data_IF_518103637902
#
_entry.id   IF_518103637902
#
_cell.length_a   1.000
_cell.length_b   1.000
_cell.length_c   1.000
_cell.angle_alpha   90.00
_cell.angle_beta   90.00
_cell.angle_gamma   90.00
#
_symmetry.space_group_name_H-M   'P 1'
#
loop_
_entity.id
_entity.type
_entity.pdbx_description
1 polymer ?
#
# COMPACT_ATOMS: atom_id res chain seq x y z
N UNK A 1 26.13 -23.26 -28.55
CA UNK A 1 25.95 -22.84 -26.86
C UNK A 1 25.93 -21.38 -27.23
N UNK A 2 26.11 -20.77 -28.46
CA UNK A 2 25.75 -19.12 -28.46
C UNK A 2 24.47 -18.67 -28.88
N UNK A 3 23.64 -19.70 -29.56
CA UNK A 3 21.73 -19.04 -30.36
C UNK A 3 20.93 -18.84 -29.08
N UNK A 4 20.68 -19.62 -27.85
CA UNK A 4 20.07 -20.07 -27.03
C UNK A 4 20.04 -18.26 -26.12
N UNK A 5 21.31 -17.89 -25.51
CA UNK A 5 21.31 -16.43 -25.41
C UNK A 5 20.94 -16.01 -25.54
N UNK A 6 20.97 -15.54 -26.90
CA UNK A 6 20.51 -14.75 -28.25
C UNK A 6 18.93 -14.12 -28.20
N UNK A 7 18.30 -15.52 -28.03
CA UNK A 7 16.81 -15.75 -28.05
C UNK A 7 16.32 -15.59 -26.65
N UNK A 8 16.68 -15.49 -25.62
CA UNK A 8 16.57 -15.19 -24.42
C UNK A 8 16.58 -13.67 -24.50
N UNK A 9 17.79 -12.49 -24.96
CA UNK A 9 17.77 -11.47 -24.77
C UNK A 9 16.58 -10.70 -25.49
N UNK A 10 16.70 -11.12 -26.69
CA UNK A 10 14.99 -10.89 -27.53
C UNK A 10 13.30 -11.08 -27.13
N UNK A 11 13.34 -12.32 -26.40
CA UNK A 11 11.97 -12.79 -25.77
C UNK A 11 11.87 -12.37 -24.95
N UNK A 12 12.93 -12.19 -23.84
CA UNK A 12 12.71 -11.78 -22.59
C UNK A 12 13.11 -10.68 -21.81
N UNK A 13 12.92 -9.12 -22.13
CA UNK A 13 13.62 -8.11 -21.94
C UNK A 13 12.96 -7.81 -20.58
N UNK A 14 12.14 -8.39 -19.93
CA UNK A 14 12.02 -8.10 -18.13
C UNK A 14 11.75 -9.61 -18.00
N UNK A 15 12.20 -10.29 -17.08
CA UNK A 15 11.31 -11.63 -16.57
C UNK A 15 12.24 -12.00 -15.20
N UNK A 16 11.79 -11.60 -14.01
CA UNK A 16 12.33 -12.45 -12.83
C UNK A 16 10.95 -12.57 -12.69
N UNK A 17 11.21 -13.83 -13.76
CA UNK A 17 9.68 -14.97 -13.52
C UNK A 17 9.89 -15.91 -12.46
N UNK A 18 9.58 -15.56 -11.18
CA UNK A 18 9.69 -15.92 -10.14
C UNK A 18 8.73 -17.06 -10.72
N UNK A 19 9.69 -18.45 -10.41
CA UNK A 19 8.76 -20.04 -10.30
C UNK A 19 7.75 -19.44 -9.45
N UNK A 20 6.47 -20.37 -9.99
CA UNK A 20 5.17 -20.12 -9.28
C UNK A 20 4.97 -20.87 -7.55
N UNK A 21 5.81 -21.78 -7.72
CA UNK A 21 6.42 -22.22 -6.39
C UNK A 21 6.80 -21.16 -5.44
N UNK A 22 7.68 -20.14 -5.74
CA UNK A 22 8.46 -19.42 -5.23
C UNK A 22 7.07 -18.08 -4.66
N UNK A 23 5.87 -17.94 -5.70
CA UNK A 23 5.38 -16.85 -5.78
C UNK A 23 4.46 -17.34 -4.45
N UNK A 24 3.88 -18.66 -4.39
CA UNK A 24 3.24 -19.43 -3.61
C UNK A 24 3.76 -19.14 -2.18
N UNK A 25 4.74 -19.39 -1.50
CA UNK A 25 5.54 -19.58 -0.76
C UNK A 25 5.31 -18.20 -0.19
N UNK A 26 5.59 -16.82 -0.81
CA UNK A 26 6.02 -15.99 -0.69
C UNK A 26 4.32 -14.78 -0.60
N UNK A 27 3.43 -15.84 -0.89
CA UNK A 27 1.67 -15.19 -0.70
C UNK A 27 1.30 -15.89 0.51
N UNK A 28 2.08 -17.01 0.47
CA UNK A 28 1.34 -17.65 2.08
C UNK A 28 2.50 -16.75 3.08
N UNK A 29 3.89 -16.37 3.21
CA UNK A 29 4.42 -15.84 3.96
C UNK A 29 3.37 -14.59 4.27
N UNK A 30 3.29 -13.83 3.27
CA UNK A 30 2.63 -12.21 3.22
C UNK A 30 0.91 -12.77 4.17
N UNK A 31 0.60 -13.73 3.81
CA UNK A 31 -0.63 -14.06 4.67
C UNK A 31 -0.30 -14.60 6.20
N UNK A 32 0.57 -14.90 6.72
CA UNK A 32 0.82 -15.72 8.24
C UNK A 32 1.54 -14.19 8.54
N UNK A 33 1.93 -13.45 7.93
CA UNK A 33 2.57 -12.03 8.37
C UNK A 33 1.58 -11.20 8.55
N UNK A 34 0.45 -11.29 8.07
CA UNK A 34 -0.46 -10.11 8.00
C UNK A 34 -1.53 -10.74 9.24
N UNK A 35 -1.68 -11.71 9.42
CA UNK A 35 -2.37 -13.01 11.02
C UNK A 35 -1.70 -12.76 11.76
N UNK A 36 -0.62 -12.81 11.54
CA UNK A 36 0.19 -12.49 12.97
C UNK A 36 0.28 -10.82 13.51
N UNK A 37 0.49 -9.96 12.40
CA UNK A 37 0.39 -8.56 13.01
C UNK A 37 -1.47 -8.26 13.43
N UNK A 38 -2.66 -8.73 12.86
CA UNK A 38 -3.61 -8.44 13.56
C UNK A 38 -3.86 -9.03 14.72
N UNK A 39 -3.37 -10.01 15.34
CA UNK A 39 -3.58 -10.91 16.59
C UNK A 39 -3.63 -9.80 17.58
N UNK A 40 -2.83 -8.90 18.02
CA UNK A 40 -3.08 -8.31 19.05
C UNK A 40 -4.20 -7.66 19.11
N UNK A 41 -4.47 -7.41 18.30
CA UNK A 41 -6.00 -6.31 17.88
C UNK A 41 -7.60 -7.44 18.34
N UNK A 42 -6.99 -8.46 17.65
CA UNK A 42 -8.25 -9.56 18.11
C UNK A 42 -8.34 -10.08 19.59
N UNK A 43 -6.85 -9.96 20.25
CA UNK A 43 -6.66 -10.27 21.79
C UNK A 43 -7.08 -9.63 22.74
N UNK A 44 -6.88 -8.25 22.40
CA UNK A 44 -7.43 -7.05 23.33
C UNK A 44 -8.53 -6.00 22.74
N UNK A 45 -8.97 -6.70 21.95
CA UNK A 45 -10.36 -5.78 21.72
C UNK A 45 -11.54 -5.87 22.81
N UNK A 46 -12.03 -4.91 23.50
CA UNK A 46 -13.12 -5.40 24.28
C UNK A 46 -14.17 -4.66 24.04
N UNK A 47 -15.13 -4.89 24.50
CA UNK A 47 -16.64 -3.85 24.52
C UNK A 47 -16.96 -3.26 25.65
N UNK A 48 -17.38 -2.13 25.68
CA UNK A 48 -17.74 -1.05 26.87
C UNK A 48 -18.78 -0.80 26.72
N UNK A 49 -19.41 -0.56 28.33
CA UNK A 49 -20.80 0.13 27.99
C UNK A 49 -20.39 1.65 28.18
N UNK A 50 -21.11 2.64 27.26
CA UNK A 50 -21.04 3.74 27.80
C UNK A 50 -22.41 4.73 28.17
N UNK A 51 -22.62 4.72 29.53
CA UNK A 51 -23.68 5.85 29.63
C UNK A 51 -23.59 7.33 29.16
N UNK A 52 -24.24 7.31 28.11
CA UNK A 52 -23.86 8.91 27.80
C UNK A 52 -25.03 10.04 28.45
N UNK A 53 -24.39 11.37 28.79
CA UNK A 53 -25.44 12.09 29.09
C UNK A 53 -26.94 12.53 29.19
N UNK A 54 -27.30 12.05 27.77
CA UNK A 54 -28.51 11.57 27.00
C UNK A 54 -29.35 10.83 27.95
N UNK A 55 -28.83 9.54 28.52
CA UNK A 55 -29.51 8.52 29.00
C UNK A 55 -29.31 7.78 28.21
N UNK A 56 -28.55 7.35 27.13
CA UNK A 56 -28.49 6.40 26.35
C UNK A 56 -27.38 5.25 26.85
N UNK A 57 -27.88 4.13 26.67
CA UNK A 57 -26.41 3.14 27.03
C UNK A 57 -25.59 3.07 25.35
N UNK A 58 -24.83 3.01 24.83
CA UNK A 58 -23.76 2.59 23.76
C UNK A 58 -22.83 1.85 24.09
N UNK A 59 -22.84 0.68 23.26
CA UNK A 59 -21.76 -0.29 23.58
C UNK A 59 -21.06 0.95 22.43
N UNK A 60 -19.45 0.29 22.91
CA UNK A 60 -18.17 0.59 22.25
C UNK A 60 -17.30 -0.65 22.15
N UNK A 61 -16.56 -0.95 20.89
CA UNK A 61 -15.48 -1.61 20.61
C UNK A 61 -14.42 -0.81 20.69
N UNK A 62 -13.26 -1.01 21.82
CA UNK A 62 -11.96 -0.18 21.73
C UNK A 62 -10.82 -1.69 22.24
N UNK A 63 -9.40 -0.83 22.10
CA UNK A 63 -8.70 -1.37 22.52
C UNK A 63 -7.75 -0.91 23.66
N UNK A 64 -7.95 -2.12 24.87
CA UNK A 64 -7.82 -2.07 25.85
C UNK A 64 -5.88 -2.90 26.22
N UNK A 65 -5.46 -2.47 26.07
CA UNK A 65 -3.72 -3.02 26.10
C UNK A 65 -3.65 -3.31 27.49
N UNK A 66 -2.17 -4.52 28.39
CA UNK A 66 -2.59 -4.65 29.73
C UNK A 66 -1.68 -3.65 30.44
N UNK A 67 -1.52 -2.44 30.10
CA UNK A 67 -0.70 -1.33 30.51
C UNK A 67 -1.81 -0.33 30.42
N UNK A 68 -2.65 0.16 29.31
CA UNK A 68 -3.71 1.32 29.42
C UNK A 68 -4.62 0.79 28.07
N UNK A 69 -5.90 2.30 28.16
CA UNK A 69 -6.29 2.37 26.72
C UNK A 69 -5.37 2.76 25.79
N UNK A 70 -5.86 2.43 24.44
CA UNK A 70 -5.35 3.01 23.37
C UNK A 70 -4.69 4.64 23.15
N UNK A 71 -3.63 4.93 22.80
CA UNK A 71 -3.49 6.33 22.82
C UNK A 71 -2.64 6.79 23.99
N UNK A 72 -2.54 5.91 24.71
CA UNK A 72 -1.87 6.43 26.42
C UNK A 72 -0.75 4.85 26.45
N UNK A 73 -1.09 4.13 25.90
CA UNK A 73 -0.19 2.63 26.06
C UNK A 73 1.29 2.69 25.54
N UNK A 74 1.85 2.48 26.20
CA UNK A 74 3.58 1.71 25.72
C UNK A 74 3.24 0.88 24.36
N UNK A 75 2.26 -0.37 25.11
CA UNK A 75 2.30 -1.35 23.87
C UNK A 75 1.57 -0.99 22.99
N UNK A 76 0.37 -0.11 22.64
CA UNK A 76 -0.05 0.48 21.65
C UNK A 76 0.48 1.31 20.99
N UNK A 77 1.47 2.45 21.47
CA UNK A 77 2.57 2.95 20.32
C UNK A 77 3.59 2.06 19.50
N UNK A 78 4.24 1.17 20.23
CA UNK A 78 5.46 0.02 20.30
C UNK A 78 4.69 -0.79 18.76
N UNK A 79 3.15 -1.21 19.38
CA UNK A 79 2.83 -2.01 18.02
C UNK A 79 2.34 -1.26 16.89
N UNK A 80 1.57 0.14 16.76
CA UNK A 80 1.26 1.00 16.07
C UNK A 80 3.08 1.50 14.86
N UNK A 81 3.94 1.35 15.70
CA UNK A 81 5.37 1.88 15.12
C UNK A 81 5.51 0.24 13.93
N UNK A 82 5.18 -0.62 14.83
CA UNK A 82 6.06 -1.80 14.41
C UNK A 82 4.56 -1.84 12.91
N UNK A 83 3.69 -2.01 12.86
CA UNK A 83 2.28 -1.87 11.88
C UNK A 83 2.66 -0.78 11.04
N UNK A 84 3.28 0.64 11.08
CA UNK A 84 3.39 1.28 10.10
C UNK A 84 4.77 1.02 9.49
N UNK A 85 5.83 0.45 10.27
CA UNK A 85 6.99 -0.06 9.53
C UNK A 85 6.76 -1.32 8.85
N UNK A 86 6.14 -2.79 8.96
CA UNK A 86 5.91 -3.73 7.62
C UNK A 86 4.62 -2.72 7.01
N UNK A 87 3.75 -2.34 6.93
CA UNK A 87 2.82 -1.91 6.31
C UNK A 87 2.63 -0.83 5.28
N UNK A 88 3.64 -0.10 5.89
CA UNK A 88 3.30 1.45 5.17
C UNK A 88 5.18 1.46 4.84
N UNK A 89 6.02 1.64 5.58
CA UNK A 89 7.28 1.90 5.19
C UNK A 89 8.25 0.93 4.40
N UNK A 90 8.01 -0.22 4.73
CA UNK A 90 8.91 -1.51 4.04
C UNK A 90 8.36 -1.73 2.74
N UNK A 91 7.18 -1.59 2.60
CA UNK A 91 6.03 -1.12 0.75
C UNK A 91 6.73 -0.13 0.28
N UNK A 92 6.33 1.02 0.84
CA UNK A 92 6.77 2.53 0.45
C UNK A 92 8.13 2.39 0.30
N UNK A 93 9.28 2.19 0.46
CA UNK A 93 10.85 2.20 0.16
C UNK A 93 11.13 1.15 -0.71
N UNK A 94 10.78 -0.12 -1.00
CA UNK A 94 11.22 -0.91 -1.89
C UNK A 94 10.33 -0.94 -2.94
N UNK A 95 8.91 -0.07 -3.49
CA UNK A 95 7.95 0.16 -4.29
C UNK A 95 8.94 1.21 -4.98
N UNK A 96 9.05 2.43 -3.77
CA UNK A 96 10.17 3.67 -4.82
C UNK A 96 11.03 3.36 -5.01
N UNK A 97 11.96 2.68 -4.64
CA UNK A 97 13.29 1.86 -5.06
C UNK A 97 13.05 0.95 -6.26
N UNK A 98 12.02 0.20 -6.58
CA UNK A 98 11.57 -0.87 -7.79
C UNK A 98 11.50 0.44 -8.63
N UNK A 99 10.63 1.44 -8.32
CA UNK A 99 10.54 2.21 -9.71
C UNK A 99 10.92 3.41 -9.89
N UNK A 100 12.02 3.70 -9.32
CA UNK A 100 13.35 4.36 -9.45
C UNK A 100 13.79 3.67 -10.32
N UNK A 101 14.20 2.78 -10.08
CA UNK A 101 15.13 1.71 -11.36
C UNK A 101 14.80 1.26 -12.65
N UNK A 102 13.71 0.75 -12.33
CA UNK A 102 12.55 0.54 -13.58
C UNK A 102 12.47 2.11 -14.58
N UNK A 103 11.96 2.77 -13.88
CA UNK A 103 12.34 4.34 -14.56
C UNK A 103 13.46 5.01 -15.29
N UNK A 104 14.81 4.78 -14.36
CA UNK A 104 15.88 4.75 -15.14
C UNK A 104 16.47 4.09 -15.98
N UNK A 105 15.59 2.67 -16.55
CA UNK A 105 16.53 1.58 -16.89
C UNK A 105 15.42 2.23 -18.72
N UNK A 106 13.89 2.42 -18.12
CA UNK A 106 13.32 2.76 -19.71
C UNK A 106 14.04 3.83 -19.83
N UNK A 107 13.58 4.88 -19.14
CA UNK A 107 14.08 6.35 -20.23
C UNK A 107 15.79 6.66 -20.41
N UNK A 108 16.43 5.79 -20.21
CA UNK A 108 17.99 5.56 -19.68
C UNK A 108 18.29 5.22 -21.71
N UNK A 109 17.94 3.80 -21.67
CA UNK A 109 17.50 3.05 -23.11
C UNK A 109 16.74 3.36 -24.12
N UNK A 110 16.27 4.66 -23.84
CA UNK A 110 15.21 5.23 -24.80
C UNK A 110 15.94 5.87 -26.49
N UNK A 111 17.27 6.41 -25.76
CA UNK A 111 17.74 7.80 -26.41
C UNK A 111 19.40 6.50 -27.12
N UNK A 112 19.57 5.67 -27.53
CA UNK A 112 20.73 4.80 -27.71
C UNK A 112 20.70 3.55 -29.15
N UNK A 113 18.96 3.42 -29.33
CA UNK A 113 18.78 2.23 -29.99
C UNK A 113 17.63 2.00 -30.77
N UNK A 114 17.96 1.82 -32.51
CA UNK A 114 17.22 2.10 -33.70
C UNK A 114 16.53 0.69 -32.96
N UNK A 115 15.00 0.58 -32.31
CA UNK A 115 14.14 -0.40 -32.13
C UNK A 115 13.27 -0.66 -33.22
N UNK A 116 13.15 -2.23 -33.97
CA UNK A 116 11.93 -2.04 -34.95
C UNK A 116 10.28 -2.27 -34.19
N UNK A 117 9.77 -1.63 -35.11
CA UNK A 117 8.10 -1.62 -34.72
C UNK A 117 7.53 -2.30 -33.62
N UNK A 118 7.67 -3.84 -33.76
CA UNK A 118 7.42 -4.72 -32.51
C UNK A 118 8.27 -4.94 -30.80
N UNK A 119 9.40 -4.10 -31.23
CA UNK A 119 9.88 -4.12 -29.82
C UNK A 119 9.73 -2.70 -29.60
N UNK A 120 9.39 -1.74 -30.43
CA UNK A 120 8.73 -0.24 -29.85
C UNK A 120 7.26 -0.21 -28.98
N UNK A 121 6.10 -1.19 -29.79
CA UNK A 121 4.83 -1.54 -28.89
C UNK A 121 5.69 -1.92 -27.61
N UNK A 122 6.63 -2.90 -27.74
CA UNK A 122 6.39 -3.85 -26.55
C UNK A 122 7.06 -2.48 -25.29
N UNK A 123 7.98 -2.34 -25.58
CA UNK A 123 8.75 -1.45 -24.70
C UNK A 123 7.60 0.08 -24.21
N UNK A 124 6.58 0.65 -24.97
CA UNK A 124 5.47 1.53 -24.93
C UNK A 124 4.78 1.05 -23.92
N UNK A 125 4.78 -0.51 -24.11
CA UNK A 125 3.31 -1.40 -22.97
C UNK A 125 4.15 -1.10 -21.67
N UNK A 126 5.14 -1.76 -21.39
CA UNK A 126 6.23 -1.73 -20.44
C UNK A 126 6.12 0.21 -19.76
N UNK A 127 6.62 0.48 -20.63
CA UNK A 127 6.51 1.87 -20.07
C UNK A 127 5.13 2.78 -18.92
N UNK A 128 3.97 2.05 -20.24
CA UNK A 128 2.50 2.52 -19.34
C UNK A 128 2.18 1.70 -18.10
N UNK A 129 2.56 0.39 -18.12
CA UNK A 129 2.53 -0.74 -16.77
C UNK A 129 3.82 0.25 -15.72
N UNK A 130 4.81 0.34 -15.84
CA UNK A 130 5.12 1.02 -14.54
C UNK A 130 4.64 2.48 -14.65
N UNK A 131 4.80 3.35 -15.46
CA UNK A 131 3.68 4.41 -15.33
C UNK A 131 2.21 4.23 -14.15
N UNK A 132 1.58 2.76 -13.74
CA UNK A 132 0.58 2.51 -13.43
C UNK A 132 0.87 2.12 -12.14
N UNK A 133 1.91 1.56 -12.17
CA UNK A 133 2.16 1.14 -10.82
C UNK A 133 2.60 2.13 -10.19
N UNK A 134 3.62 3.31 -10.65
CA UNK A 134 4.06 4.29 -9.77
C UNK A 134 2.98 5.30 -9.55
N UNK A 135 1.81 5.02 -10.44
CA UNK A 135 0.54 5.69 -9.99
C UNK A 135 -0.41 5.04 -8.56
N UNK A 136 -0.67 3.82 -9.03
CA UNK A 136 -1.27 3.06 -7.65
C UNK A 136 -0.29 3.52 -6.67
N UNK A 137 0.82 3.53 -6.47
CA UNK A 137 1.80 3.60 -5.03
C UNK A 137 2.01 5.10 -4.28
N UNK A 138 1.65 6.39 -5.38
CA UNK A 138 1.14 7.31 -5.14
C UNK A 138 0.04 7.75 -4.26
N UNK A 139 -0.71 7.12 -4.68
CA UNK A 139 -2.04 6.94 -4.45
C UNK A 139 -2.07 5.98 -2.84
N UNK A 140 -1.81 5.11 -2.70
CA UNK A 140 -1.50 4.16 -1.29
C UNK A 140 -0.90 5.11 -0.57
N UNK A 141 0.41 5.62 -0.76
CA UNK A 141 1.46 6.43 -0.12
C UNK A 141 0.09 7.87 0.33
N UNK A 142 -0.60 8.58 -0.35
CA UNK A 142 -1.51 9.59 0.38
C UNK A 142 -2.54 9.29 1.04
N UNK A 143 -3.10 8.03 0.48
CA UNK A 143 -4.08 7.43 1.52
C UNK A 143 -3.88 7.02 2.77
N UNK A 144 -2.77 6.48 2.96
CA UNK A 144 -2.58 6.07 3.91
C UNK A 144 -1.43 6.50 5.24
N UNK A 145 -0.56 7.43 4.71
CA UNK A 145 0.08 8.48 5.53
C UNK A 145 -0.95 8.96 6.47
N UNK A 146 -1.84 9.71 6.12
CA UNK A 146 -2.70 10.20 7.23
C UNK A 146 -3.00 9.63 8.44
N UNK A 147 -3.48 8.47 8.24
CA UNK A 147 -4.10 7.37 9.00
C UNK A 147 -2.65 6.99 10.13
N UNK A 148 -1.92 6.87 9.49
CA UNK A 148 -0.40 6.35 10.62
C UNK A 148 -0.32 7.56 11.21
N UNK A 149 -0.20 8.70 10.70
CA UNK A 149 0.19 10.26 11.75
C UNK A 149 -0.55 10.29 12.41
N UNK A 150 -1.44 10.01 12.29
CA UNK A 150 -2.95 10.51 13.36
C UNK A 150 -2.40 9.71 14.69
N UNK A 151 -2.21 8.05 14.64
CA UNK A 151 -1.61 7.21 15.51
C UNK A 151 -0.39 8.09 16.81
N UNK A 152 -0.12 8.08 15.75
CA UNK A 152 1.21 8.94 16.14
C UNK A 152 1.18 10.28 16.83
N UNK A 153 0.95 10.94 16.11
CA UNK A 153 -0.14 12.24 16.58
C UNK A 153 -0.54 12.52 18.13
N UNK A 154 -2.18 11.20 18.23
CA UNK A 154 -2.73 10.99 19.01
C UNK A 154 -1.64 10.43 20.59
N UNK A 155 -0.96 9.88 20.78
CA UNK A 155 -0.09 8.98 21.22
C UNK A 155 0.66 10.39 22.01
N UNK A 156 1.66 11.41 21.06
CA UNK A 156 1.90 12.49 21.94
C UNK A 156 1.19 13.70 22.37
N UNK A 157 0.00 13.38 22.10
CA UNK A 157 -1.10 14.50 21.83
C UNK A 157 -2.19 14.29 22.86
N UNK A 158 -2.53 13.89 23.84
CA UNK A 158 -3.77 12.82 24.27
C UNK A 158 -4.89 13.85 25.07
N UNK A 159 -4.54 15.25 25.09
CA UNK A 159 -5.60 15.78 25.44
C UNK A 159 -6.65 16.04 24.13
N UNK A 160 -5.86 15.95 23.19
CA UNK A 160 -6.79 16.42 21.87
C UNK A 160 -7.79 15.36 21.94
N UNK A 161 -7.54 13.82 22.01
CA UNK A 161 -8.77 12.70 21.39
C UNK A 161 -9.62 12.56 22.34
N UNK A 162 -9.68 13.69 23.62
CA UNK A 162 -11.21 13.85 24.40
C UNK A 162 -11.94 15.15 23.35
N UNK A 163 -11.58 15.52 22.32
CA UNK A 163 -12.42 16.71 21.64
C UNK A 163 -13.29 15.51 20.56
N UNK A 164 -14.63 15.88 20.17
CA UNK A 164 -15.95 15.17 19.56
C UNK A 164 -15.21 15.20 18.03
N UNK A 165 -14.49 16.50 17.90
CA UNK A 165 -14.34 16.60 16.14
C UNK A 165 -13.16 15.71 15.82
N UNK A 166 -12.47 14.90 16.66
CA UNK A 166 -11.86 14.13 16.51
C UNK A 166 -11.83 12.72 16.13
N UNK A 167 -13.21 12.26 16.67
CA UNK A 167 -13.73 11.21 16.32
C UNK A 167 -14.14 11.23 14.57
N UNK A 168 -14.52 12.62 13.88
CA UNK A 168 -15.00 12.34 12.63
C UNK A 168 -13.60 12.78 11.80
N UNK A 169 -12.60 13.22 12.33
CA UNK A 169 -11.05 12.79 11.75
C UNK A 169 -10.78 11.56 11.77
N UNK A 170 -10.67 11.22 12.74
CA UNK A 170 -10.40 9.81 12.55
C UNK A 170 -11.54 8.83 11.59
N UNK A 171 -12.67 9.09 11.40
CA UNK A 171 -13.26 7.95 10.47
C UNK A 171 -13.09 8.58 9.28
N UNK A 172 -12.63 10.36 8.89
CA UNK A 172 -12.44 10.63 7.42
C UNK A 172 -11.32 10.44 7.35
N UNK A 173 -10.06 10.29 7.71
CA UNK A 173 -8.69 9.19 7.80
C UNK A 173 -8.70 7.65 7.57
N UNK A 174 -9.11 7.32 7.86
CA UNK A 174 -10.18 5.70 8.19
C UNK A 174 -10.54 5.44 6.47
N UNK A 175 -11.81 6.24 6.23
CA UNK A 175 -12.48 6.52 5.00
C UNK A 175 -11.17 6.07 3.89
N UNK A 176 -10.46 7.44 4.04
CA UNK A 176 -9.56 7.79 2.72
C UNK A 176 -8.57 6.39 2.70
N UNK A 177 -8.19 6.02 4.06
CA UNK A 177 -7.47 4.95 3.70
C UNK A 177 -7.68 3.70 2.88
N UNK A 178 -9.02 3.33 3.45
CA UNK A 178 -9.50 2.27 3.23
C UNK A 178 -10.53 2.43 1.32
N UNK A 179 -10.35 4.04 1.10
CA UNK A 179 -10.63 4.10 -0.44
C UNK A 179 -9.46 3.62 -1.64
N UNK A 180 -8.30 3.74 -0.86
CA UNK A 180 -6.81 2.89 -1.73
C UNK A 180 -7.77 1.40 -2.66
N UNK A 181 -7.94 0.68 -1.71
CA UNK A 181 -8.89 -0.61 -2.26
C UNK A 181 -9.87 -0.56 -3.88
N UNK A 182 -10.50 0.76 -3.52
CA UNK A 182 -11.50 0.81 -4.75
C UNK A 182 -10.77 1.67 -5.73
N UNK A 183 -9.66 2.45 -5.43
CA UNK A 183 -8.99 3.26 -6.73
C UNK A 183 -7.95 1.74 -7.42
N UNK A 184 -7.75 0.92 -7.32
CA UNK A 184 -6.73 0.19 -7.75
C UNK A 184 -7.79 -0.14 -9.09
N UNK A 185 -8.98 -0.98 -9.19
CA UNK A 185 -9.89 -1.12 -10.31
C UNK A 185 -9.64 0.03 -11.41
N UNK A 186 -9.90 1.11 -10.77
CA UNK A 186 -10.52 2.57 -11.40
C UNK A 186 -8.98 2.80 -12.09
N UNK A 187 -7.75 2.77 -11.32
CA UNK A 187 -6.71 3.11 -11.84
C UNK A 187 -5.95 2.39 -13.35
N UNK A 188 -6.76 0.99 -13.16
CA UNK A 188 -6.55 -0.02 -14.22
C UNK A 188 -7.24 0.23 -15.17
N UNK A 189 -8.61 0.68 -15.05
CA UNK A 189 -9.66 0.64 -16.18
C UNK A 189 -8.87 2.16 -16.87
N UNK A 190 -8.70 3.05 -16.29
CA UNK A 190 -8.77 4.67 -16.67
C UNK A 190 -7.34 4.44 -17.86
N UNK A 191 -6.13 3.92 -16.96
CA UNK A 191 -4.90 3.42 -17.79
C UNK A 191 -5.47 2.52 -18.93
N UNK A 192 -5.98 2.23 -19.03
CA UNK A 192 -6.68 0.85 -20.12
C UNK A 192 -7.82 2.16 -21.22
N UNK A 193 -8.22 2.43 -20.40
CA UNK A 193 -9.36 3.00 -21.94
C UNK A 193 -8.13 4.22 -22.02
N UNK A 194 -6.90 5.25 -21.70
CA UNK A 194 -6.26 6.28 -21.97
C UNK A 194 -5.43 5.68 -23.64
N UNK A 195 -5.17 4.45 -23.47
CA UNK A 195 -4.35 3.52 -24.85
C UNK A 195 -5.04 3.22 -25.23
N UNK A 196 -6.61 2.96 -25.46
CA UNK A 196 -7.65 3.22 -26.51
C UNK A 196 -7.76 4.22 -27.39
N UNK A 197 -7.60 5.43 -26.75
CA UNK A 197 -8.17 7.06 -27.20
C UNK A 197 -6.72 7.14 -28.04
N UNK A 198 -5.28 7.00 -27.25
CA UNK A 198 -4.08 7.57 -28.13
C UNK A 198 -3.96 7.67 -29.58
N UNK A 199 -4.32 5.92 -29.77
CA UNK A 199 -4.81 5.37 -30.86
C UNK A 199 -5.35 5.36 -32.04
N UNK A 200 -6.13 6.69 -31.41
CA UNK A 200 -7.43 7.57 -32.16
C UNK A 200 -7.20 8.66 -32.85
N UNK A 201 -6.26 8.98 -32.60
CA UNK A 201 -5.41 10.46 -33.02
C UNK A 201 -4.25 10.49 -33.78
#
# INVERSE_FOLDING_TARGET
MSNHYRYIAVVHPLNPRTSKKTSAIIIMFIWCLSALLALPNLLYSVTIDFDYSDGSNRIMCMLEWPDDYAGVSYYDYCYNVIFFVFTYAIPMLSMLVAYSIMSRALWGNSIIVEMTHGQQEAFKSKKKVVIMLITVTIIFGICWLPYHLYFFYVYHNIEVSAEPLVQHIYLALYWLAMSNSCLNPLIYALLNKRSVSIQKI
#
